data_IF_706883583506
#
_entry.id   IF_706883583506
#
_cell.length_a   1.000
_cell.length_b   1.000
_cell.length_c   1.000
_cell.angle_alpha   90.00
_cell.angle_beta   90.00
_cell.angle_gamma   90.00
#
_symmetry.space_group_name_H-M   'P 1'
#
loop_
_entity.id
_entity.type
_entity.pdbx_description
1 polymer ?
#
# COMPACT_ATOMS: atom_id res chain seq x y z
N UNK A 1 -0.64 -2.13 -16.48
CA UNK A 1 -0.43 -1.28 -15.42
C UNK A 1 0.61 -1.07 -14.36
N UNK A 2 1.17 -0.67 -14.31
CA UNK A 2 2.17 -0.30 -13.51
C UNK A 2 2.35 1.00 -12.59
N UNK A 3 2.14 1.16 -11.27
CA UNK A 3 2.07 2.34 -10.93
C UNK A 3 2.83 2.61 -9.09
N UNK A 4 3.42 3.23 -9.17
CA UNK A 4 4.24 3.40 -7.77
C UNK A 4 3.60 4.70 -6.73
N UNK A 5 3.35 3.93 -5.50
CA UNK A 5 3.13 5.11 -4.54
C UNK A 5 3.93 4.74 -3.01
N UNK A 6 4.26 5.75 -2.48
CA UNK A 6 5.27 5.87 -1.30
C UNK A 6 4.27 6.11 0.11
N UNK A 7 4.99 5.21 1.01
CA UNK A 7 4.06 5.33 1.93
C UNK A 7 5.01 5.23 3.02
N UNK A 8 4.22 6.59 4.14
CA UNK A 8 5.64 6.38 5.30
C UNK A 8 5.27 6.22 6.93
N UNK A 9 5.96 4.90 7.11
CA UNK A 9 5.05 4.12 8.45
C UNK A 9 6.28 4.75 9.54
N UNK A 10 6.10 5.07 11.19
CA UNK A 10 7.15 5.35 12.28
C UNK A 10 6.43 4.37 12.84
N UNK A 11 8.11 3.54 13.43
CA UNK A 11 8.39 2.34 14.41
C UNK A 11 9.48 2.43 15.16
N UNK A 12 9.12 1.36 15.91
CA UNK A 12 10.24 1.34 17.20
C UNK A 12 11.04 -0.22 16.84
N UNK A 13 12.14 -0.18 16.73
CA UNK A 13 12.91 -1.33 17.40
C UNK A 13 14.48 -1.32 17.58
N UNK A 14 14.43 -2.18 18.78
CA UNK A 14 15.82 -2.38 19.90
C UNK A 14 16.02 -0.73 20.66
N UNK A 15 14.41 -0.28 21.15
CA UNK A 15 14.47 0.84 21.73
C UNK A 15 14.79 2.23 20.99
N UNK A 16 14.76 2.28 19.61
CA UNK A 16 15.87 3.30 18.81
C UNK A 16 14.05 3.69 17.66
N UNK A 17 13.69 5.00 17.62
CA UNK A 17 12.43 5.59 16.63
C UNK A 17 13.52 5.40 15.12
N UNK A 18 12.30 4.63 14.67
CA UNK A 18 12.52 4.67 12.83
C UNK A 18 11.48 4.88 12.27
N UNK A 19 11.43 5.39 11.10
CA UNK A 19 10.73 5.21 9.91
C UNK A 19 10.61 4.69 8.50
N UNK A 20 10.08 3.79 8.19
CA UNK A 20 10.09 3.83 6.38
C UNK A 20 9.29 4.18 5.59
N UNK A 21 9.90 4.19 4.51
CA UNK A 21 9.16 4.96 3.43
C UNK A 21 9.49 4.01 2.31
N UNK A 22 7.55 2.70 2.34
CA UNK A 22 7.54 2.28 1.45
C UNK A 22 7.02 2.17 0.19
N UNK A 23 7.85 2.09 -1.09
CA UNK A 23 7.43 1.52 -2.29
C UNK A 23 6.28 0.92 -2.44
N UNK A 24 5.44 1.03 -3.07
CA UNK A 24 3.98 0.45 -3.15
C UNK A 24 3.98 0.39 -4.45
N UNK A 25 3.78 -1.31 -5.41
CA UNK A 25 3.92 -1.22 -6.73
C UNK A 25 2.23 -1.66 -6.67
N UNK A 26 1.20 -1.05 -7.55
CA UNK A 26 0.73 -1.42 -8.29
C UNK A 26 0.89 -1.97 -9.42
N UNK A 27 0.36 -3.67 -9.63
CA UNK A 27 0.25 -4.27 -11.23
C UNK A 27 -0.94 -4.47 -11.79
N UNK A 28 -1.91 -4.14 -10.88
CA UNK A 28 -3.48 -4.87 -11.92
C UNK A 28 -4.47 -3.65 -10.99
N UNK A 29 -5.54 -2.61 -11.42
CA UNK A 29 -6.66 -2.76 -10.84
C UNK A 29 -7.36 -2.20 -11.86
N UNK A 30 -8.58 -2.66 -10.83
CA UNK A 30 -10.32 -2.88 -11.98
C UNK A 30 -11.18 -2.53 -11.00
N UNK A 31 -12.35 -1.67 -11.26
CA UNK A 31 -12.99 -1.39 -10.72
C UNK A 31 -14.66 -1.79 -11.80
N UNK A 32 -15.57 -2.70 -11.06
CA UNK A 32 -16.66 -2.41 -12.10
C UNK A 32 -17.97 -1.70 -10.66
N UNK A 33 -17.96 -0.61 -11.56
CA UNK A 33 -19.20 0.06 -11.17
C UNK A 33 -20.48 -0.54 -10.74
N UNK A 34 -21.20 -0.17 -9.82
CA UNK A 34 -22.31 -0.79 -9.36
C UNK A 34 -23.51 -0.87 -10.65
N UNK A 35 -24.04 -1.66 -11.22
CA UNK A 35 -25.03 -1.15 -11.76
C UNK A 35 -26.56 -2.37 -11.22
N UNK A 36 -27.22 -1.08 -11.05
CA UNK A 36 -28.63 -1.92 -10.26
C UNK A 36 -29.53 -2.43 -11.15
N UNK A 37 -29.38 -2.81 -12.92
CA UNK A 37 -30.71 -3.47 -13.59
C UNK A 37 -29.38 -4.92 -14.05
N UNK A 38 -28.19 -4.77 -13.12
CA UNK A 38 -27.69 -6.45 -13.97
C UNK A 38 -28.62 -7.20 -13.02
N UNK A 39 -28.83 -8.55 -13.47
CA UNK A 39 -29.37 -9.72 -12.72
C UNK A 39 -28.38 -10.63 -12.10
N UNK A 40 -26.91 -10.25 -11.89
CA UNK A 40 -25.86 -11.00 -11.09
C UNK A 40 -26.01 -10.14 -9.71
N UNK A 41 -25.55 -10.23 -8.91
CA UNK A 41 -25.81 -9.68 -7.73
C UNK A 41 -23.96 -9.04 -7.88
N UNK A 42 -23.39 -9.95 -8.00
CA UNK A 42 -21.75 -9.05 -7.99
C UNK A 42 -21.48 -7.87 -8.91
N UNK A 43 -22.64 -7.84 -9.65
CA UNK A 43 -22.33 -7.23 -10.89
C UNK A 43 -23.46 -5.72 -9.96
N UNK A 44 -24.16 -6.04 -9.86
CA UNK A 44 -25.17 -5.10 -8.76
C UNK A 44 -24.89 -4.34 -7.83
N UNK A 45 -23.47 -4.31 -7.06
CA UNK A 45 -23.34 -3.71 -6.02
C UNK A 45 -21.70 -3.11 -6.65
N UNK A 46 -21.39 -3.59 -7.71
CA UNK A 46 -20.06 -3.38 -7.82
C UNK A 46 -18.74 -3.98 -7.50
N UNK A 47 -17.62 -4.10 -7.53
CA UNK A 47 -16.49 -4.50 -6.67
C UNK A 47 -15.16 -3.93 -7.45
N UNK A 48 -14.15 -4.01 -6.42
CA UNK A 48 -12.93 -3.37 -7.03
C UNK A 48 -11.98 -4.79 -6.90
N UNK A 49 -10.85 -4.94 -7.65
CA UNK A 49 -9.59 -5.57 -7.87
C UNK A 49 -8.28 -5.08 -7.54
N UNK A 50 -7.53 -5.32 -6.70
CA UNK A 50 -6.22 -4.65 -6.99
C UNK A 50 -4.98 -5.70 -6.59
N UNK A 51 -4.22 -5.74 -7.80
CA UNK A 51 -2.86 -6.49 -6.85
C UNK A 51 -1.59 -5.61 -7.03
N UNK A 52 -1.73 -5.62 -5.75
CA UNK A 52 0.44 -4.61 -5.65
C UNK A 52 0.84 -5.62 -4.63
N UNK A 53 1.90 -4.82 -4.34
CA UNK A 53 3.47 -5.40 -3.47
C UNK A 53 4.07 -4.64 -3.21
N UNK A 54 5.05 -4.20 -2.08
CA UNK A 54 6.42 -3.11 -2.02
C UNK A 54 7.31 -3.77 -2.84
N UNK A 55 7.53 -2.90 -3.51
CA UNK A 55 8.66 -3.31 -3.98
C UNK A 55 10.38 -2.82 -3.26
N UNK A 56 9.97 -2.02 -2.62
CA UNK A 56 11.17 -1.55 -1.52
C UNK A 56 10.58 -1.03 -0.24
N UNK A 57 11.71 -0.73 0.72
CA UNK A 57 11.12 -0.09 2.20
C UNK A 57 12.56 0.38 3.01
N UNK A 58 12.78 1.76 2.70
CA UNK A 58 13.64 2.70 2.84
C UNK A 58 13.66 2.75 4.14
N UNK A 59 14.34 2.75 5.36
CA UNK A 59 14.34 2.40 6.66
C UNK A 59 15.28 3.75 7.20
N UNK A 60 14.98 5.01 7.86
CA UNK A 60 15.27 6.31 8.33
C UNK A 60 15.36 5.94 9.74
N UNK A 61 16.62 6.61 10.28
CA UNK A 61 16.61 6.91 11.84
C UNK A 61 15.92 8.16 11.82
N UNK A 62 14.69 8.05 12.81
CA UNK A 62 13.56 8.97 13.03
C UNK A 62 14.71 10.23 13.74
N UNK A 63 15.67 10.31 14.40
CA UNK A 63 16.79 11.74 15.16
C UNK A 63 17.35 11.75 14.14
N UNK A 64 18.02 11.07 13.13
CA UNK A 64 19.12 11.93 12.05
C UNK A 64 18.50 12.20 11.02
N UNK A 65 17.54 11.49 10.65
CA UNK A 65 16.89 11.76 8.88
C UNK A 65 17.65 11.03 8.07
N UNK A 66 18.76 10.03 8.65
CA UNK A 66 19.66 8.80 7.88
C UNK A 66 19.31 7.75 7.48
N UNK A 67 19.37 7.21 6.19
CA UNK A 67 19.10 5.80 5.55
C UNK A 67 20.28 5.17 6.64
N UNK A 68 19.38 4.17 6.98
CA UNK A 68 19.74 2.96 8.14
C UNK A 68 19.89 2.08 7.39
N UNK A 69 18.75 1.65 6.53
CA UNK A 69 18.43 0.06 6.14
C UNK A 69 17.69 0.20 4.52
N UNK A 70 18.11 -0.76 3.72
CA UNK A 70 17.15 -0.59 2.63
C UNK A 70 16.69 -2.17 2.39
N UNK A 71 15.38 -2.60 2.00
CA UNK A 71 14.94 -3.87 2.48
C UNK A 71 14.65 -4.25 1.33
N UNK A 72 14.84 -4.52 -0.25
CA UNK A 72 14.39 -4.85 -1.83
C UNK A 72 13.31 -6.21 -1.48
N UNK A 73 12.10 -6.18 -2.35
CA UNK A 73 10.96 -7.20 -1.89
C UNK A 73 10.92 -7.31 -1.26
N UNK A 74 10.05 -6.47 0.35
CA UNK A 74 9.87 -7.34 1.48
C UNK A 74 8.35 -7.85 1.15
N UNK A 75 7.83 -8.87 1.94
CA UNK A 75 6.66 -9.75 2.01
C UNK A 75 6.02 -8.52 2.70
N UNK A 76 4.39 -8.96 2.37
CA UNK A 76 3.59 -8.16 3.49
C UNK A 76 3.58 -8.45 4.46
N UNK A 77 3.88 -9.88 4.59
CA UNK A 77 3.81 -10.22 5.99
C UNK A 77 4.83 -10.11 6.78
N UNK A 78 6.12 -9.26 6.23
CA UNK A 78 7.25 -8.99 6.45
C UNK A 78 7.00 -7.54 7.49
N UNK A 79 6.16 -6.75 6.52
CA UNK A 79 5.70 -5.64 6.94
C UNK A 79 5.30 -5.24 7.75
N UNK A 80 3.99 -6.15 7.80
CA UNK A 80 2.98 -6.51 9.00
C UNK A 80 3.56 -6.26 10.34
N UNK A 81 4.46 -7.42 10.32
CA UNK A 81 5.59 -7.84 11.60
C UNK A 81 6.55 -7.14 12.04
N UNK A 82 7.64 -6.34 10.72
CA UNK A 82 8.23 -4.90 11.47
C UNK A 82 8.10 -4.25 11.81
N UNK A 83 6.97 -3.37 10.71
CA UNK A 83 6.59 -1.99 10.57
C UNK A 83 5.43 -1.91 11.52
N UNK A 84 4.57 -2.87 11.65
CA UNK A 84 3.70 -2.55 12.42
C UNK A 84 2.04 -2.68 11.55
N UNK A 85 2.32 -2.48 10.48
CA UNK A 85 1.09 -1.65 9.06
C UNK A 85 0.53 -2.74 9.28
N UNK A 86 -0.71 -2.32 8.69
CA UNK A 86 -1.97 -3.41 8.48
C UNK A 86 -2.06 -3.10 6.75
N UNK A 87 -1.88 -4.15 6.38
CA UNK A 87 -2.23 -4.73 4.76
C UNK A 87 -3.26 -4.26 4.17
N UNK A 88 -4.38 -4.35 4.74
CA UNK A 88 -5.74 -4.49 4.51
C UNK A 88 -5.80 -2.65 4.21
N UNK A 89 -5.44 -2.05 5.24
CA UNK A 89 -5.41 -0.54 5.07
C UNK A 89 -4.74 0.16 4.09
N UNK A 90 -3.82 -0.26 3.97
CA UNK A 90 -2.67 -0.42 2.58
C UNK A 90 -3.32 -0.14 1.57
N UNK A 91 -4.15 -1.27 1.40
CA UNK A 91 -5.00 -1.67 -0.24
C UNK A 91 -6.25 -0.62 -0.28
N UNK A 92 -6.64 0.20 1.08
CA UNK A 92 -7.40 1.04 0.95
C UNK A 92 -7.18 2.05 0.66
N UNK A 93 -5.83 2.20 1.08
CA UNK A 93 -5.14 3.79 0.79
C UNK A 93 -4.64 3.77 -0.64
N UNK A 94 -4.51 2.63 -0.48
CA UNK A 94 -4.19 2.40 -2.56
C UNK A 94 -5.08 2.84 -3.88
N UNK A 95 -6.16 2.01 -3.40
CA UNK A 95 -7.48 2.14 -4.17
C UNK A 95 -7.77 4.15 -3.68
N UNK A 96 -7.85 4.52 -2.88
CA UNK A 96 -8.23 5.57 -2.66
C UNK A 96 -7.39 6.83 -3.53
N UNK A 97 -6.17 6.54 -3.52
CA UNK A 97 -4.91 7.22 -4.04
C UNK A 97 -5.61 7.23 -5.71
N UNK A 98 -5.42 6.01 -6.36
CA UNK A 98 -5.88 5.98 -7.49
C UNK A 98 -6.87 6.60 -7.70
N UNK A 99 -8.15 6.45 -6.98
CA UNK A 99 -9.56 6.91 -7.44
C UNK A 99 -9.25 8.73 -7.50
N UNK A 100 -8.36 9.26 -6.43
CA UNK A 100 -8.56 10.74 -6.64
C UNK A 100 -7.68 10.98 -7.70
N UNK A 101 -6.40 10.52 -8.09
CA UNK A 101 -5.56 10.55 -9.62
C UNK A 101 -6.36 10.65 -10.58
N UNK A 102 -7.62 9.75 -11.04
CA UNK A 102 -8.75 9.51 -11.86
C UNK A 102 -10.03 10.63 -11.91
N UNK A 103 -9.79 11.46 -11.06
CA UNK A 103 -10.98 13.24 -10.97
C UNK A 103 -10.49 14.01 -11.20
N UNK A 104 -9.11 14.21 -11.79
CA UNK A 104 -8.85 15.26 -12.59
C UNK A 104 -9.53 16.10 -14.00
#
# INVERSE_FOLDING_TARGET
MSKEFCYVVAFQENAKELYAGLVLDVVYYHKQEADFSADNPDDFYGYTQIEWNVARADIFDDNTDELDEVVFNPSKEYCEERFNVDTDYLEAWLIEQIEMEKED
#
